data_IF_907622760999
#
_entry.id   IF_907622760999
#
_cell.length_a   1.000
_cell.length_b   1.000
_cell.length_c   1.000
_cell.angle_alpha   90.00
_cell.angle_beta   90.00
_cell.angle_gamma   90.00
#
_symmetry.space_group_name_H-M   'P 1'
#
loop_
_entity.id
_entity.type
_entity.pdbx_description
1 polymer ?
#
# COMPACT_ATOMS: atom_id res chain seq x y z
N UNK A 1 -46.24 26.18 -12.04
CA UNK A 1 -45.80 24.97 -13.05
C UNK A 1 -44.10 24.37 -11.70
N UNK A 2 -45.03 22.89 -11.26
CA UNK A 2 -44.05 22.68 -11.31
C UNK A 2 -42.58 21.75 -11.83
N UNK A 3 -41.75 22.31 -12.70
CA UNK A 3 -40.96 21.84 -12.85
C UNK A 3 -40.29 20.50 -12.48
N UNK A 4 -41.25 19.58 -13.70
CA UNK A 4 -40.82 17.99 -13.28
C UNK A 4 -39.34 17.67 -13.95
N UNK A 5 -38.13 17.38 -13.12
CA UNK A 5 -37.16 16.94 -13.51
C UNK A 5 -37.05 15.69 -13.57
N UNK A 6 -35.78 15.04 -14.60
CA UNK A 6 -35.86 14.00 -15.26
C UNK A 6 -35.04 13.24 -13.80
N UNK A 7 -35.10 11.65 -13.42
CA UNK A 7 -34.19 10.97 -12.68
C UNK A 7 -32.64 11.30 -13.51
N UNK A 8 -32.06 10.85 -12.27
CA UNK A 8 -30.63 10.92 -12.45
C UNK A 8 -30.05 10.23 -13.15
N UNK A 9 -28.75 9.73 -13.97
CA UNK A 9 -28.62 8.70 -14.70
C UNK A 9 -27.52 7.83 -13.87
N UNK A 10 -27.21 8.44 -12.91
CA UNK A 10 -26.15 7.55 -11.99
C UNK A 10 -26.31 8.21 -10.70
N UNK A 11 -26.36 7.68 -9.68
CA UNK A 11 -26.38 7.57 -8.49
C UNK A 11 -24.96 8.17 -7.89
N UNK A 12 -24.97 9.67 -6.92
CA UNK A 12 -23.79 10.31 -7.21
C UNK A 12 -22.96 11.33 -7.80
N UNK A 13 -23.25 11.04 -8.81
CA UNK A 13 -23.07 12.06 -10.38
C UNK A 13 -24.18 12.87 -10.85
N UNK A 14 -24.32 13.79 -9.97
CA UNK A 14 -25.54 14.99 -9.47
C UNK A 14 -25.10 16.17 -10.01
N UNK A 15 -24.07 16.84 -10.20
CA UNK A 15 -23.41 18.44 -10.46
C UNK A 15 -22.27 18.36 -11.67
N UNK A 16 -21.82 19.39 -12.15
CA UNK A 16 -21.15 19.55 -12.60
C UNK A 16 -19.37 19.07 -12.09
N UNK A 17 -19.31 19.44 -10.79
CA UNK A 17 -18.19 18.93 -9.71
C UNK A 17 -18.43 17.50 -9.97
N UNK A 18 -19.40 16.46 -9.67
CA UNK A 18 -19.38 15.31 -9.49
C UNK A 18 -18.78 14.65 -11.14
N UNK A 19 -19.41 14.88 -12.03
CA UNK A 19 -19.05 14.85 -13.24
C UNK A 19 -17.21 14.80 -13.51
N UNK A 20 -16.79 15.97 -13.31
CA UNK A 20 -15.11 16.60 -12.74
C UNK A 20 -14.87 15.61 -11.60
N UNK A 21 -15.32 15.15 -10.60
CA UNK A 21 -14.42 13.97 -9.91
C UNK A 21 -14.50 12.68 -10.57
N UNK A 22 -15.62 12.50 -11.32
CA UNK A 22 -15.82 10.98 -11.95
C UNK A 22 -14.52 11.30 -13.31
N UNK A 23 -13.96 12.34 -13.81
CA UNK A 23 -13.46 12.57 -15.47
C UNK A 23 -11.94 12.41 -14.71
N UNK A 24 -11.71 12.98 -13.54
CA UNK A 24 -10.38 12.89 -12.77
C UNK A 24 -10.08 11.34 -12.29
N UNK A 25 -11.39 10.59 -12.27
CA UNK A 25 -11.18 9.66 -11.56
C UNK A 25 -10.58 8.12 -12.44
N UNK A 26 -11.37 8.53 -13.76
CA UNK A 26 -11.10 7.53 -14.97
C UNK A 26 -9.67 7.60 -15.27
N UNK A 27 -9.58 8.97 -15.68
CA UNK A 27 -8.25 9.43 -16.64
C UNK A 27 -6.92 10.38 -15.69
N UNK A 28 -7.29 10.22 -14.66
CA UNK A 28 -5.87 11.01 -13.53
C UNK A 28 -5.87 9.82 -12.52
N UNK A 29 -6.78 9.79 -11.40
CA UNK A 29 -6.32 9.27 -10.62
C UNK A 29 -5.99 7.46 -9.92
N UNK A 30 -6.83 6.86 -11.10
CA UNK A 30 -7.11 5.24 -11.05
C UNK A 30 -5.24 5.00 -11.66
N UNK A 31 -4.74 5.91 -12.22
CA UNK A 31 -3.21 5.30 -12.96
C UNK A 31 -2.43 5.74 -12.18
N UNK A 32 -2.86 6.20 -11.04
CA UNK A 32 -1.48 6.28 -10.13
C UNK A 32 -1.60 5.39 -9.10
N UNK A 33 -3.13 4.78 -8.83
CA UNK A 33 -3.13 3.63 -7.71
C UNK A 33 -2.46 1.97 -7.96
N UNK A 34 -2.36 2.05 -9.56
CA UNK A 34 -1.70 1.23 -9.65
C UNK A 34 -0.79 0.68 -10.97
N UNK A 35 -0.19 -0.45 -11.39
CA UNK A 35 1.06 -0.54 -12.17
C UNK A 35 0.00 -0.47 -13.39
N UNK A 36 -1.10 -0.71 -13.80
CA UNK A 36 -1.86 -0.76 -14.97
C UNK A 36 -2.70 0.58 -15.52
N UNK A 37 -1.64 0.93 -16.44
CA UNK A 37 -1.87 2.41 -17.12
C UNK A 37 -2.43 2.68 -18.40
N UNK A 38 -2.93 1.47 -18.92
CA UNK A 38 -3.73 0.52 -19.68
C UNK A 38 -5.43 1.26 -19.53
N UNK A 39 -6.13 0.29 -20.38
CA UNK A 39 -7.36 0.53 -19.69
C UNK A 39 -7.87 -1.31 -19.42
N UNK A 40 -6.88 -1.60 -19.25
CA UNK A 40 -7.13 -3.15 -18.05
C UNK A 40 -7.19 -2.57 -16.82
N UNK A 41 -7.07 -1.56 -16.51
CA UNK A 41 -6.79 -0.77 -14.74
C UNK A 41 -7.97 -1.21 -14.24
N UNK A 42 -8.05 -2.07 -13.02
CA UNK A 42 -8.85 -3.06 -12.26
C UNK A 42 -9.87 -1.32 -11.49
N UNK A 43 -9.10 -0.38 -11.66
CA UNK A 43 -10.17 0.51 -10.85
C UNK A 43 -11.33 0.95 -11.77
N UNK A 44 -10.89 0.85 -12.94
CA UNK A 44 -12.02 1.12 -14.53
C UNK A 44 -12.45 0.08 -14.44
N UNK A 45 -11.37 -1.30 -14.60
CA UNK A 45 -12.65 -2.33 -15.15
C UNK A 45 -13.43 -3.00 -14.05
N UNK A 46 -13.28 -2.89 -12.54
CA UNK A 46 -13.67 -3.53 -11.96
C UNK A 46 -14.49 -2.80 -11.35
N UNK A 47 -13.50 -2.07 -10.45
CA UNK A 47 -14.59 -0.55 -9.23
C UNK A 47 -15.71 0.18 -9.90
N UNK A 48 -15.54 0.63 -10.90
CA UNK A 48 -16.02 1.44 -11.76
C UNK A 48 -17.53 1.08 -12.15
N UNK A 49 -17.59 -0.29 -13.10
CA UNK A 49 -18.91 -0.67 -13.69
C UNK A 49 -19.45 -1.16 -11.92
N UNK A 50 -18.85 -1.60 -10.85
CA UNK A 50 -19.28 -1.83 -9.57
C UNK A 50 -20.25 -0.77 -8.90
N UNK A 51 -19.86 0.75 -9.06
CA UNK A 51 -20.52 1.65 -8.69
C UNK A 51 -21.63 2.28 -9.68
N UNK A 52 -21.21 1.77 -10.21
CA UNK A 52 -22.35 2.45 -11.61
C UNK A 52 -23.93 1.76 -10.64
N UNK A 53 -23.57 0.49 -10.27
CA UNK A 53 -24.78 -0.11 -9.84
C UNK A 53 -24.89 -0.37 -8.22
N UNK A 54 -24.01 0.55 -7.68
CA UNK A 54 -23.90 0.30 -6.17
C UNK A 54 -23.97 2.08 -5.07
N UNK A 55 -24.57 2.71 -4.85
CA UNK A 55 -24.54 4.06 -4.83
C UNK A 55 -23.31 4.28 -3.66
N UNK A 56 -23.36 3.55 -2.42
CA UNK A 56 -22.18 3.60 -1.83
C UNK A 56 -20.89 3.86 -1.86
N UNK A 57 -20.68 3.01 -2.98
CA UNK A 57 -19.35 3.10 -3.96
C UNK A 57 -18.59 3.72 -4.77
N UNK A 58 -19.75 4.95 -5.46
CA UNK A 58 -19.80 5.59 -6.32
C UNK A 58 -19.72 6.89 -5.18
N UNK A 59 -20.07 7.03 -4.14
CA UNK A 59 -19.78 8.12 -3.24
C UNK A 59 -18.21 7.68 -2.57
N UNK A 60 -17.97 6.41 -2.19
CA UNK A 60 -16.48 6.47 -2.10
C UNK A 60 -15.36 6.56 -2.84
N UNK A 61 -15.72 6.19 -4.33
CA UNK A 61 -15.06 6.74 -5.67
C UNK A 61 -14.80 8.11 -5.49
N UNK A 62 -15.82 8.58 -5.58
CA UNK A 62 -15.88 10.17 -5.77
C UNK A 62 -15.27 11.10 -4.33
N UNK A 63 -15.55 10.01 -2.95
CA UNK A 63 -15.07 10.57 -2.21
C UNK A 63 -12.93 10.63 -2.25
N UNK A 64 -12.74 9.80 -2.84
CA UNK A 64 -10.96 9.55 -3.06
C UNK A 64 -10.72 10.30 -4.08
N UNK A 65 -11.48 10.34 -5.10
CA UNK A 65 -11.30 11.35 -6.18
C UNK A 65 -10.91 12.56 -5.90
N UNK A 66 -11.90 13.21 -5.21
CA UNK A 66 -11.76 14.14 -4.75
C UNK A 66 -10.65 14.82 -3.66
N UNK A 67 -10.23 13.88 -3.04
CA UNK A 67 -9.23 13.92 -1.88
C UNK A 67 -7.92 14.14 -3.08
N UNK A 68 -7.77 13.52 -3.87
CA UNK A 68 -6.61 13.78 -4.89
C UNK A 68 -7.11 15.18 -5.76
N UNK A 69 -7.93 14.98 -6.25
CA UNK A 69 -8.17 16.61 -7.08
C UNK A 69 -8.00 17.67 -6.72
N UNK A 70 -8.57 18.15 -4.78
CA UNK A 70 -8.65 19.11 -4.19
C UNK A 70 -7.12 19.22 -3.40
N UNK A 71 -6.32 18.33 -3.62
CA UNK A 71 -4.96 18.83 -3.72
C UNK A 71 -3.75 19.15 -4.53
N UNK A 72 -4.76 19.02 -5.83
CA UNK A 72 -3.83 19.80 -7.10
C UNK A 72 -4.77 20.76 -7.22
N UNK A 73 -5.86 20.86 -7.40
CA UNK A 73 -6.73 22.30 -7.40
C UNK A 73 -7.17 22.43 -5.91
N UNK A 74 -7.19 23.30 -5.85
CA UNK A 74 -7.89 24.33 -4.46
C UNK A 74 -8.83 25.16 -4.64
N UNK A 75 -9.90 25.05 -5.31
CA UNK A 75 -11.24 25.04 -5.64
C UNK A 75 -12.00 24.75 -3.43
N UNK A 76 -12.60 25.60 -2.88
CA UNK A 76 -12.81 25.58 -1.95
C UNK A 76 -14.53 23.86 -2.15
N UNK A 77 -15.09 24.03 -3.42
CA UNK A 77 -15.88 23.76 -3.33
C UNK A 77 -15.73 22.16 -4.02
N UNK A 78 -14.84 21.69 -4.33
CA UNK A 78 -14.09 20.40 -4.45
C UNK A 78 -14.17 20.01 -3.26
N UNK A 79 -13.75 20.29 -2.47
CA UNK A 79 -13.51 20.21 -0.66
C UNK A 79 -14.77 19.97 -0.58
N UNK A 80 -15.62 20.67 0.05
CA UNK A 80 -17.01 20.61 0.08
C UNK A 80 -17.48 19.24 -0.42
N UNK A 81 -17.11 19.29 -1.95
CA UNK A 81 -18.09 17.62 -3.12
C UNK A 81 -17.69 17.00 -2.21
N UNK A 82 -16.11 16.86 -2.13
CA UNK A 82 -15.87 15.60 -1.11
C UNK A 82 -16.01 15.41 0.10
N UNK A 83 -16.48 16.02 0.57
CA UNK A 83 -16.77 15.71 2.21
C UNK A 83 -18.15 15.53 1.96
N UNK A 84 -18.76 15.96 0.87
CA UNK A 84 -20.29 15.56 1.25
C UNK A 84 -20.38 14.05 0.08
N UNK A 85 -19.70 13.64 -0.51
CA UNK A 85 -19.65 12.28 -1.09
C UNK A 85 -18.48 11.33 0.09
N UNK A 86 -17.96 11.74 0.92
CA UNK A 86 -17.34 11.09 2.63
C UNK A 86 -18.55 10.78 3.18
N UNK A 87 -19.24 12.07 3.83
CA UNK A 87 -20.44 11.49 4.76
C UNK A 87 -21.70 10.23 3.93
N UNK A 88 -21.80 10.59 3.14
CA UNK A 88 -23.27 10.07 1.83
C UNK A 88 -22.27 8.08 2.32
N UNK A 89 -20.78 7.80 1.56
CA UNK A 89 -20.38 6.61 1.96
C UNK A 89 -19.97 6.30 2.89
N UNK A 90 -19.55 6.74 4.35
CA UNK A 90 -19.75 6.49 5.48
C UNK A 90 -21.05 6.25 6.12
N UNK A 91 -21.99 6.43 5.59
CA UNK A 91 -23.91 6.39 6.25
C UNK A 91 -24.01 5.46 5.41
N UNK A 92 -24.31 5.31 3.98
CA UNK A 92 -24.49 3.94 3.36
C UNK A 92 -23.94 2.82 3.86
N UNK A 93 -22.38 3.15 4.23
CA UNK A 93 -21.65 1.65 4.49
C UNK A 93 -22.48 0.98 6.07
N UNK A 94 -22.60 2.13 6.91
CA UNK A 94 -23.09 2.17 8.03
C UNK A 94 -24.75 1.10 7.90
N UNK A 95 -25.42 1.62 7.25
CA UNK A 95 -26.70 1.29 6.93
C UNK A 95 -26.62 -0.08 6.19
N UNK A 96 -25.93 -0.67 5.09
CA UNK A 96 -25.52 -1.77 4.76
C UNK A 96 -25.06 -2.64 5.66
N UNK A 97 -24.36 -2.16 6.46
CA UNK A 97 -23.91 -3.24 7.81
C UNK A 97 -24.91 -3.75 8.41
N UNK A 98 -25.67 -2.34 9.05
CA UNK A 98 -27.02 -2.53 10.06
C UNK A 98 -27.67 -3.71 9.81
N UNK A 99 -28.33 -3.21 8.46
CA UNK A 99 -29.23 -4.24 7.63
C UNK A 99 -28.75 -5.35 7.72
N UNK A 100 -27.61 -5.95 7.20
CA UNK A 100 -26.90 -7.75 7.54
C UNK A 100 -26.72 -7.73 8.54
N UNK A 101 -26.92 -6.95 9.82
CA UNK A 101 -26.61 -7.95 10.94
C UNK A 101 -28.45 -7.69 12.17
N UNK A 102 -28.68 -6.73 11.21
CA UNK A 102 -30.59 -7.04 11.74
C UNK A 102 -31.07 -8.52 11.37
N UNK A 103 -30.62 -8.83 10.19
CA UNK A 103 -31.34 -10.02 9.89
C UNK A 103 -31.39 -11.33 10.45
N UNK A 104 -31.97 -11.94 11.00
CA UNK A 104 -31.70 -13.18 12.00
C UNK A 104 -31.34 -14.07 11.12
N UNK A 105 -30.64 -14.77 11.74
CA UNK A 105 -29.83 -16.75 10.96
C UNK A 105 -30.48 -17.30 10.08
N UNK A 106 -31.36 -16.77 9.48
CA UNK A 106 -32.25 -18.00 8.74
C UNK A 106 -32.03 -17.87 7.00
N UNK A 107 -31.72 -16.50 6.48
CA UNK A 107 -31.03 -16.51 5.33
C UNK A 107 -29.19 -16.68 5.30
N UNK A 108 -28.79 -17.74 4.80
CA UNK A 108 -27.29 -17.60 4.44
C UNK A 108 -26.90 -16.65 3.61
N UNK A 109 -27.81 -16.08 2.63
CA UNK A 109 -27.66 -15.41 1.18
C UNK A 109 -27.30 -14.00 1.46
N UNK A 110 -27.47 -13.65 2.55
CA UNK A 110 -27.26 -12.26 2.63
C UNK A 110 -25.61 -11.76 2.91
N UNK A 111 -24.83 -12.68 2.83
CA UNK A 111 -23.23 -11.90 1.97
C UNK A 111 -23.64 -11.00 1.99
N UNK A 112 -22.77 -10.09 2.48
CA UNK A 112 -22.42 -8.29 2.27
C UNK A 112 -21.82 -8.31 0.73
N UNK A 113 -21.84 -8.02 -0.01
CA UNK A 113 -21.71 -7.61 -1.53
C UNK A 113 -20.69 -7.40 -1.57
N UNK A 114 -20.05 -7.60 -2.71
CA UNK A 114 -18.65 -7.14 -3.31
C UNK A 114 -18.04 -5.86 -3.48
N UNK A 115 -19.48 -4.63 -3.35
CA UNK A 115 -19.59 -3.47 -3.27
C UNK A 115 -18.97 -2.71 -1.66
N UNK A 116 -19.47 -3.51 -0.94
CA UNK A 116 -18.80 -3.22 0.66
C UNK A 116 -17.51 -3.34 0.56
N UNK A 117 -17.10 -4.42 0.11
CA UNK A 117 -15.69 -4.79 0.16
C UNK A 117 -15.18 -3.70 -0.60
N UNK A 118 -15.36 -3.33 -1.96
CA UNK A 118 -14.59 -2.66 -2.61
C UNK A 118 -14.74 -1.09 -1.64
N UNK A 119 -15.87 -0.51 -1.08
CA UNK A 119 -16.33 0.54 -0.40
C UNK A 119 -15.27 1.01 0.55
N UNK A 120 -14.93 -0.17 1.60
CA UNK A 120 -14.05 -0.17 2.80
C UNK A 120 -12.89 0.21 2.20
N UNK A 121 -12.27 -0.75 1.29
CA UNK A 121 -10.96 -0.15 0.65
C UNK A 121 -10.91 0.46 -0.10
N UNK A 122 -11.80 1.48 -0.98
CA UNK A 122 -11.55 2.75 -1.36
C UNK A 122 -11.65 3.81 -0.01
N UNK A 123 -12.20 3.54 0.82
CA UNK A 123 -12.46 4.67 2.41
C UNK A 123 -10.62 4.50 2.69
N UNK A 124 -9.99 3.06 3.03
CA UNK A 124 -9.06 2.99 3.64
C UNK A 124 -8.10 3.77 2.50
N UNK A 125 -8.23 3.54 1.26
CA UNK A 125 -7.32 4.68 0.18
C UNK A 125 -7.24 6.16 0.44
N UNK A 126 -8.48 6.07 1.08
CA UNK A 126 -8.58 7.55 0.83
C UNK A 126 -8.08 8.10 2.11
N UNK A 127 -8.10 7.75 2.84
CA UNK A 127 -7.32 8.05 4.30
C UNK A 127 -5.82 8.08 3.83
N UNK A 128 -5.17 6.89 3.45
CA UNK A 128 -3.67 6.99 2.88
C UNK A 128 -3.40 8.12 2.10
N UNK A 129 -4.49 8.08 0.69
CA UNK A 129 -3.99 9.58 0.00
C UNK A 129 -4.16 10.72 0.62
N UNK A 130 -4.80 10.65 1.60
CA UNK A 130 -4.99 12.40 2.28
C UNK A 130 -3.92 12.43 3.28
N UNK A 131 -2.95 11.35 3.48
CA UNK A 131 -1.46 11.68 4.07
C UNK A 131 -2.10 11.73 5.73
N UNK A 132 -2.86 11.27 6.11
CA UNK A 132 -3.10 10.78 7.51
C UNK A 132 -2.11 9.95 8.11
N UNK A 133 -2.23 10.27 9.58
CA UNK A 133 -0.63 9.84 10.29
C UNK A 133 -1.70 9.46 11.94
N UNK A 134 -2.45 9.60 12.03
CA UNK A 134 -3.24 8.89 13.51
C UNK A 134 -3.80 7.40 13.22
N UNK A 135 -3.40 6.72 12.02
CA UNK A 135 -3.96 5.17 11.91
C UNK A 135 -5.17 5.39 11.32
N UNK A 136 -5.97 6.43 10.80
CA UNK A 136 -7.27 6.35 10.12
C UNK A 136 -7.49 5.30 9.48
N UNK A 137 -6.40 4.53 8.96
CA UNK A 137 -6.84 3.56 7.42
C UNK A 137 -7.18 2.10 8.44
N UNK A 138 -6.51 2.32 9.85
CA UNK A 138 -6.44 0.82 10.33
C UNK A 138 -7.96 0.01 10.78
N UNK A 139 -9.05 1.10 11.05
CA UNK A 139 -10.60 0.48 11.08
C UNK A 139 -10.79 -0.04 9.48
N UNK A 140 -10.44 0.46 8.81
CA UNK A 140 -10.77 0.31 7.22
C UNK A 140 -9.86 -1.40 6.78
N UNK A 141 -8.57 -1.80 7.07
CA UNK A 141 -8.19 -2.67 6.97
C UNK A 141 -8.30 -3.60 7.59
N UNK A 142 -8.89 -3.36 8.82
CA UNK A 142 -9.72 -4.82 9.74
C UNK A 142 -10.90 -4.85 9.11
N UNK A 143 -11.64 -3.73 8.94
CA UNK A 143 -12.99 -4.36 8.12
C UNK A 143 -12.59 -5.08 7.11
N UNK A 144 -12.10 -4.62 6.05
CA UNK A 144 -11.54 -5.09 4.77
C UNK A 144 -10.84 -6.70 4.75
N UNK A 145 -10.49 -6.93 5.73
CA UNK A 145 -9.68 -8.40 6.36
C UNK A 145 -10.85 -8.89 6.88
N UNK A 146 -11.58 -8.75 7.78
CA UNK A 146 -12.48 -9.96 8.28
C UNK A 146 -13.73 -9.83 7.47
N UNK A 147 -14.05 -9.01 6.30
CA UNK A 147 -14.99 -9.31 4.90
C UNK A 147 -14.42 -10.36 4.16
N UNK A 148 -13.17 -10.29 3.63
CA UNK A 148 -12.13 -11.17 3.37
C UNK A 148 -12.38 -12.22 3.40
N UNK A 149 -11.62 -12.82 4.77
CA UNK A 149 -11.65 -13.90 5.41
C UNK A 149 -13.65 -14.26 5.35
N UNK A 150 -14.54 -13.55 5.44
CA UNK A 150 -16.07 -14.20 5.82
C UNK A 150 -16.99 -14.47 4.58
N UNK A 151 -16.52 -13.62 3.59
CA UNK A 151 -17.41 -13.57 2.41
C UNK A 151 -16.95 -14.34 1.41
N UNK A 152 -15.72 -14.04 1.35
CA UNK A 152 -14.63 -14.84 -0.02
C UNK A 152 -15.59 -14.36 -1.46
N UNK A 153 -14.98 -12.83 -2.28
CA UNK A 153 -15.49 -12.42 -3.22
C UNK A 153 -16.31 -13.29 -4.61
N UNK A 154 -17.49 -13.01 -4.95
CA UNK A 154 -17.69 -13.79 -5.78
C UNK A 154 -17.60 -14.23 -7.06
N UNK A 155 -16.78 -12.60 -7.61
CA UNK A 155 -16.39 -12.26 -8.93
C UNK A 155 -14.96 -12.59 -8.41
N UNK A 156 -14.05 -13.63 -9.35
CA UNK A 156 -12.50 -14.09 -9.16
C UNK A 156 -11.76 -12.72 -9.53
N UNK A 157 -11.84 -12.43 -10.46
CA UNK A 157 -11.28 -11.08 -10.70
C UNK A 157 -11.14 -10.18 -9.99
N UNK A 158 -12.12 -9.91 -9.32
CA UNK A 158 -12.14 -8.53 -8.13
C UNK A 158 -11.53 -9.49 -6.75
N UNK A 159 -11.75 -10.42 -7.00
CA UNK A 159 -11.14 -11.59 -5.45
C UNK A 159 -9.59 -11.83 -5.69
N UNK A 160 -9.03 -11.53 -6.96
CA UNK A 160 -7.87 -11.35 -7.20
C UNK A 160 -7.20 -10.15 -7.03
N UNK A 161 -7.88 -8.83 -7.58
CA UNK A 161 -7.18 -7.76 -6.55
C UNK A 161 -7.25 -7.12 -5.72
N UNK A 162 -8.65 -7.65 -4.86
CA UNK A 162 -8.90 -6.99 -3.90
C UNK A 162 -7.58 -8.09 -2.58
N UNK A 163 -7.11 -9.19 -3.31
CA UNK A 163 -6.16 -9.87 -2.23
C UNK A 163 -4.84 -9.26 -2.69
N UNK A 164 -4.78 -9.30 -3.81
CA UNK A 164 -3.53 -8.28 -4.13
C UNK A 164 -3.30 -7.18 -3.53
N UNK A 165 -3.85 -6.39 -3.87
CA UNK A 165 -4.57 -5.03 -3.19
C UNK A 165 -4.02 -5.14 -1.23
N UNK A 166 -4.79 -6.31 -0.75
CA UNK A 166 -4.75 -6.11 0.54
C UNK A 166 -3.58 -6.87 1.17
N UNK A 167 -3.11 -7.14 0.34
CA UNK A 167 -1.33 -7.87 0.67
C UNK A 167 -0.23 -7.53 0.77
N UNK A 168 -0.68 -6.40 -0.23
CA UNK A 168 0.50 -5.00 -0.46
C UNK A 168 0.15 -4.09 0.87
N UNK A 169 -0.67 -3.53 1.07
CA UNK A 169 -0.55 -2.93 2.27
C UNK A 169 -0.61 -3.07 3.35
N UNK A 170 -1.01 -4.42 3.92
CA UNK A 170 -0.97 -5.52 4.82
C UNK A 170 0.61 -5.65 5.42
N UNK A 171 1.63 -5.91 4.39
CA UNK A 171 3.24 -5.99 4.30
C UNK A 171 3.65 -4.66 4.54
N UNK A 172 3.06 -3.60 3.52
CA UNK A 172 3.80 -2.15 4.00
C UNK A 172 3.31 -1.36 5.43
N UNK A 173 2.20 -2.15 6.01
CA UNK A 173 2.10 -1.87 7.53
C UNK A 173 2.60 -2.52 8.13
N UNK A 174 3.10 -3.51 8.26
CA UNK A 174 4.03 -4.13 9.15
C UNK A 174 5.46 -3.88 9.27
N UNK A 175 6.09 -2.85 8.21
CA UNK A 175 7.28 -2.18 7.97
C UNK A 175 7.38 -0.91 8.77
N UNK A 176 5.86 0.00 8.85
CA UNK A 176 6.11 0.97 9.59
C UNK A 176 5.37 1.15 11.41
N UNK A 177 4.79 -0.22 11.32
CA UNK A 177 4.23 -0.14 12.74
C UNK A 177 4.54 -1.32 13.64
N UNK A 178 4.98 -1.07 14.71
CA UNK A 178 5.63 -1.60 16.25
C UNK A 178 4.31 -3.05 16.30
N UNK A 179 2.74 -2.87 15.67
CA UNK A 179 1.86 -4.01 16.71
C UNK A 179 1.32 -4.25 15.34
N UNK A 180 1.44 -3.88 14.40
CA UNK A 180 0.85 -5.00 13.02
C UNK A 180 1.71 -6.03 12.00
N UNK A 181 1.29 -6.70 12.69
CA UNK A 181 2.09 -7.85 11.20
C UNK A 181 1.63 -8.54 10.47
N UNK A 182 1.81 -8.70 9.10
CA UNK A 182 1.05 -9.24 8.21
C UNK A 182 0.16 -10.79 8.26
N UNK A 183 -1.02 -10.05 8.56
CA UNK A 183 -1.70 -11.32 8.42
C UNK A 183 -1.04 -13.24 7.74
N UNK A 184 -0.44 -13.56 8.92
CA UNK A 184 -0.64 -15.22 8.00
C UNK A 184 -2.00 -16.00 7.18
N UNK A 185 -1.67 -15.06 5.94
CA UNK A 185 -2.80 -16.13 5.16
C UNK A 185 -2.56 -17.22 5.25
N UNK A 186 -3.13 -18.41 6.32
CA UNK A 186 -3.18 -19.38 5.90
C UNK A 186 -4.77 -19.81 5.86
N UNK A 187 -4.88 -20.51 4.40
CA UNK A 187 -6.29 -20.60 3.81
C UNK A 187 -6.79 -19.74 2.68
N UNK A 188 -7.76 -20.14 2.52
CA UNK A 188 -8.86 -19.02 0.80
C UNK A 188 -8.27 -17.89 0.52
N UNK A 189 -7.36 -17.15 1.67
CA UNK A 189 -6.93 -15.49 1.28
C UNK A 189 -6.03 -15.77 0.44
N UNK A 190 -4.62 -16.85 0.42
CA UNK A 190 -3.34 -17.18 -0.76
C UNK A 190 -4.19 -17.08 -2.11
N UNK A 191 -3.67 -16.54 -3.00
CA UNK A 191 -3.79 -16.75 -4.25
C UNK A 191 -3.05 -18.49 -4.61
N UNK A 192 -3.97 -19.49 -4.88
CA UNK A 192 -4.13 -20.68 -4.94
C UNK A 192 -2.81 -21.00 -5.82
N UNK A 193 -1.74 -22.30 -5.21
CA UNK A 193 -0.56 -22.28 -5.97
C UNK A 193 -0.49 -22.99 -7.47
N UNK A 194 -2.26 -22.74 -8.14
CA UNK A 194 -2.23 -23.25 -9.45
C UNK A 194 -2.21 -22.06 -10.32
N UNK A 195 -2.29 -20.98 -9.49
CA UNK A 195 -2.18 -19.27 -10.07
C UNK A 195 -0.65 -19.20 -10.90
N UNK A 196 -0.58 -18.88 -11.97
CA UNK A 196 0.83 -18.72 -12.21
C UNK A 196 1.68 -17.66 -11.79
N UNK A 197 2.85 -17.57 -11.58
CA UNK A 197 3.32 -16.49 -10.31
C UNK A 197 3.47 -15.14 -11.54
N UNK A 198 2.94 -15.19 -12.87
CA UNK A 198 2.93 -13.98 -13.55
C UNK A 198 1.17 -13.44 -13.63
N UNK A 199 0.57 -14.29 -13.19
CA UNK A 199 -0.92 -14.13 -12.94
C UNK A 199 -1.24 -13.62 -11.60
N UNK A 200 -0.45 -13.46 -10.52
CA UNK A 200 -0.57 -13.40 -9.27
C UNK A 200 -0.01 -11.77 -8.94
N UNK A 201 0.32 -11.29 -9.83
CA UNK A 201 1.08 -9.62 -9.79
C UNK A 201 0.53 -8.80 -11.07
N UNK A 202 -0.59 -9.22 -11.73
CA UNK A 202 -0.83 -8.40 -13.07
C UNK A 202 -1.70 -6.85 -11.72
N UNK A 203 -1.75 -6.66 -11.11
CA UNK A 203 -2.52 -5.37 -10.59
C UNK A 203 -1.99 -4.77 -9.97
N UNK A 204 -0.55 -4.62 -9.16
CA UNK A 204 -0.01 -4.37 -8.43
C UNK A 204 1.23 -4.65 -8.52
N UNK A 205 1.66 -5.94 -9.58
CA UNK A 205 3.13 -6.24 -10.02
C UNK A 205 4.61 -6.63 -9.36
N UNK A 206 4.31 -7.11 -8.27
CA UNK A 206 5.51 -7.46 -7.77
C UNK A 206 5.33 -8.42 -6.41
N UNK A 207 4.08 -9.71 -7.15
CA UNK A 207 3.72 -10.57 -6.03
C UNK A 207 4.42 -11.88 -6.69
N UNK A 208 5.39 -11.83 -7.02
CA UNK A 208 6.54 -12.78 -7.42
C UNK A 208 7.16 -13.71 -6.09
N UNK A 209 6.41 -13.37 -5.20
CA UNK A 209 6.88 -13.94 -4.05
C UNK A 209 7.86 -13.11 -2.50
N UNK A 210 8.45 -11.62 -3.06
CA UNK A 210 9.36 -10.88 -2.55
C UNK A 210 8.35 -10.41 -1.47
N UNK A 211 7.24 -10.44 -1.47
CA UNK A 211 6.39 -9.88 -0.22
C UNK A 211 6.17 -10.71 0.62
N UNK A 212 6.17 -11.97 0.94
CA UNK A 212 6.75 -13.07 1.33
C UNK A 212 7.78 -13.36 2.63
N UNK A 213 9.08 -12.89 1.58
CA UNK A 213 9.97 -12.84 2.74
C UNK A 213 10.25 -11.73 2.75
N UNK A 214 9.69 -10.69 2.70
CA UNK A 214 9.72 -9.05 3.41
C UNK A 214 8.77 -9.17 5.10
N UNK A 215 7.76 -9.99 4.48
CA UNK A 215 6.97 -10.54 5.93
C UNK A 215 8.00 -11.55 6.69
N UNK A 216 8.57 -12.58 6.29
CA UNK A 216 9.06 -13.01 7.45
C UNK A 216 10.58 -12.33 8.22
N UNK A 217 11.40 -11.50 7.27
CA UNK A 217 12.13 -10.46 7.80
C UNK A 217 11.30 -9.81 8.97
N UNK A 218 10.49 -9.24 8.77
CA UNK A 218 9.87 -8.33 10.05
C UNK A 218 9.39 -9.29 11.02
N UNK A 219 8.90 -10.63 10.79
CA UNK A 219 8.85 -11.58 12.12
C UNK A 219 10.16 -12.07 12.73
N UNK A 220 11.15 -11.84 11.71
CA UNK A 220 12.76 -12.07 12.59
C UNK A 220 13.01 -10.75 13.43
N UNK A 221 12.76 -9.35 12.63
CA UNK A 221 13.18 -8.35 13.18
C UNK A 221 12.41 -8.20 14.72
N UNK A 222 10.89 -8.79 14.98
CA UNK A 222 10.52 -8.73 16.08
C UNK A 222 10.91 -10.08 17.14
N UNK A 223 11.47 -10.91 16.78
CA UNK A 223 12.45 -11.79 17.72
C UNK A 223 13.30 -11.03 17.97
N UNK A 224 14.12 -10.41 17.12
CA UNK A 224 15.48 -9.84 17.78
C UNK A 224 15.11 -8.70 19.07
N UNK A 225 13.90 -8.05 18.47
CA UNK A 225 13.34 -7.05 19.50
C UNK A 225 13.22 -7.57 20.66
N UNK A 226 12.12 -8.66 21.16
CA UNK A 226 11.67 -9.29 22.15
C UNK A 226 13.24 -10.26 22.81
N UNK A 227 14.35 -10.35 22.19
CA UNK A 227 15.48 -10.86 22.86
C UNK A 227 16.25 -9.86 23.28
N UNK A 228 15.96 -8.53 22.40
CA UNK A 228 16.91 -7.73 22.99
C UNK A 228 16.17 -6.98 24.50
N UNK A 229 14.68 -6.61 24.39
CA UNK A 229 14.62 -6.52 25.23
C UNK A 229 13.68 -7.42 26.62
N UNK A 230 14.05 -8.42 26.51
CA UNK A 230 14.72 -9.92 27.32
C UNK A 230 16.35 -9.80 27.77
N UNK A 231 17.03 -8.76 27.47
CA UNK A 231 18.51 -9.05 27.97
C UNK A 231 19.40 -10.00 26.98
N UNK A 232 18.91 -10.45 26.07
CA UNK A 232 19.72 -11.50 25.48
C UNK A 232 20.91 -11.02 24.88
N UNK A 233 22.71 -11.15 24.83
CA UNK A 233 23.40 -10.63 24.34
C UNK A 233 24.05 -11.85 23.48
N UNK A 234 24.24 -12.11 22.60
CA UNK A 234 23.67 -11.53 21.01
C UNK A 234 22.51 -11.47 21.05
N UNK A 235 21.21 -10.43 20.72
CA UNK A 235 19.89 -10.31 20.60
C UNK A 235 20.05 -11.82 19.25
N UNK A 236 20.78 -11.66 18.35
CA UNK A 236 20.93 -12.64 17.30
C UNK A 236 21.53 -13.86 17.55
N UNK A 237 20.06 -14.83 17.53
CA UNK A 237 20.57 -16.10 17.79
C UNK A 237 20.77 -17.29 16.61
N UNK A 238 21.20 -18.38 16.88
CA UNK A 238 21.65 -19.18 15.73
C UNK A 238 20.72 -19.64 14.84
N UNK A 239 19.19 -19.86 15.35
CA UNK A 239 18.08 -19.96 14.60
C UNK A 239 17.66 -18.61 13.90
N UNK A 240 17.84 -17.38 14.35
CA UNK A 240 17.77 -16.42 13.86
C UNK A 240 18.45 -15.99 12.39
N UNK A 241 19.47 -16.47 12.85
CA UNK A 241 21.07 -16.49 11.75
C UNK A 241 20.67 -17.94 10.59
N UNK A 242 20.06 -18.80 11.15
CA UNK A 242 19.73 -19.80 10.23
C UNK A 242 18.65 -19.59 9.41
N UNK A 243 17.45 -18.41 9.49
CA UNK A 243 16.01 -18.28 9.06
C UNK A 243 16.40 -17.28 7.94
N UNK A 244 17.81 -16.39 8.88
CA UNK A 244 17.83 -15.52 7.96
C UNK A 244 18.94 -15.56 7.13
N UNK A 245 19.62 -16.58 6.86
CA UNK A 245 20.75 -17.47 5.02
C UNK A 245 19.65 -18.09 4.68
N UNK A 246 18.24 -18.89 5.43
CA UNK A 246 17.79 -19.09 4.63
C UNK A 246 17.00 -18.16 3.40
N UNK A 247 16.46 -17.14 4.12
CA UNK A 247 15.74 -16.05 3.20
C UNK A 247 16.95 -15.13 2.49
N UNK A 248 18.52 -15.36 2.44
CA UNK A 248 18.94 -14.79 2.16
C UNK A 248 19.22 -15.69 0.63
N UNK A 249 19.33 -16.62 0.98
CA UNK A 249 19.81 -17.59 0.29
C UNK A 249 18.42 -17.91 -1.65
N UNK A 250 17.69 -17.41 -0.71
CA UNK A 250 16.16 -17.18 -1.42
C UNK A 250 15.77 -16.36 -2.41
N UNK A 251 16.46 -14.96 -2.01
CA UNK A 251 16.34 -13.49 -2.74
C UNK A 251 17.58 -13.72 -3.59
N UNK A 252 18.79 -14.57 -3.71
CA UNK A 252 19.76 -14.35 -4.37
C UNK A 252 19.35 -15.48 -5.57
N UNK A 253 18.44 -16.76 -5.24
CA UNK A 253 18.03 -17.52 -6.34
C UNK A 253 16.41 -17.01 -7.20
N UNK A 254 15.97 -16.06 -6.30
CA UNK A 254 14.63 -15.93 -6.91
C UNK A 254 14.98 -14.80 -8.21
N UNK A 255 14.51 -15.34 -9.32
CA UNK A 255 14.17 -14.80 -10.77
C UNK A 255 13.14 -14.28 -11.19
N UNK A 256 12.49 -13.05 -11.26
CA UNK A 256 11.59 -12.44 -11.92
C UNK A 256 10.90 -12.93 -13.27
N UNK A 257 9.63 -13.09 -13.73
CA UNK A 257 9.12 -13.53 -14.49
C UNK A 257 9.18 -12.45 -15.75
N UNK A 258 8.78 -11.23 -15.35
CA UNK A 258 8.89 -10.36 -16.32
C UNK A 258 10.48 -10.29 -17.26
N UNK A 259 9.95 -9.62 -18.24
CA UNK A 259 11.20 -9.97 -19.24
C UNK A 259 11.97 -9.06 -18.90
N UNK A 260 13.48 -9.14 -19.17
CA UNK A 260 14.48 -8.23 -18.73
C UNK A 260 14.50 -6.60 -19.40
N UNK A 261 15.03 -5.91 -19.10
CA UNK A 261 14.72 -4.75 -19.24
C UNK A 261 13.81 -3.78 -19.83
N UNK A 262 12.35 -4.03 -19.24
CA UNK A 262 11.15 -3.61 -19.03
C UNK A 262 11.13 -2.76 -17.66
N UNK A 263 10.11 -1.96 -17.67
CA UNK A 263 10.02 -1.35 -16.55
C UNK A 263 9.70 -1.80 -15.31
N UNK A 264 9.00 -3.30 -15.50
CA UNK A 264 8.10 -3.93 -14.45
C UNK A 264 9.44 -4.92 -14.03
N UNK A 265 10.51 -5.26 -14.66
CA UNK A 265 11.63 -5.90 -14.26
C UNK A 265 12.69 -5.46 -13.68
N UNK A 266 12.40 -3.72 -14.18
CA UNK A 266 13.56 -3.11 -13.06
C UNK A 266 12.60 -2.80 -11.83
N UNK A 267 11.79 -2.49 -11.80
CA UNK A 267 10.90 -2.35 -9.97
C UNK A 267 11.06 -3.71 -9.49
N UNK A 268 10.73 -4.80 -10.35
CA UNK A 268 10.98 -6.44 -9.62
C UNK A 268 12.38 -6.27 -8.94
N UNK A 269 13.86 -5.88 -9.65
CA UNK A 269 14.72 -5.86 -9.25
C UNK A 269 14.87 -4.89 -7.85
N UNK A 270 14.25 -3.75 -8.22
CA UNK A 270 14.13 -2.45 -7.08
C UNK A 270 13.61 -3.34 -5.98
N UNK A 271 12.55 -4.25 -5.81
CA UNK A 271 12.13 -4.69 -4.88
C UNK A 271 13.01 -5.88 -4.13
N UNK A 272 13.65 -6.58 -5.23
CA UNK A 272 14.96 -7.28 -4.66
C UNK A 272 15.75 -7.08 -3.55
N UNK A 273 16.26 -5.54 -4.33
CA UNK A 273 17.32 -5.30 -3.64
C UNK A 273 17.20 -4.42 -2.16
N UNK A 274 15.91 -3.94 -2.38
CA UNK A 274 15.35 -3.19 -1.04
C UNK A 274 14.53 -4.63 0.01
N UNK A 275 14.44 -5.74 -0.32
CA UNK A 275 14.19 -6.51 0.41
C UNK A 275 15.60 -7.27 1.30
N UNK A 276 16.17 -7.12 0.62
CA UNK A 276 17.76 -7.69 0.59
C UNK A 276 18.11 -7.03 1.75
N UNK A 277 18.01 -5.44 1.81
CA UNK A 277 18.78 -4.47 2.61
C UNK A 277 18.02 -4.50 3.95
N UNK A 278 16.82 -4.89 3.82
CA UNK A 278 16.17 -5.05 4.95
C UNK A 278 16.24 -6.00 6.19
N UNK A 279 16.33 -7.13 5.20
CA UNK A 279 16.74 -8.50 6.13
C UNK A 279 18.47 -8.26 6.48
N UNK A 280 19.20 -7.35 5.34
CA UNK A 280 21.11 -6.82 6.63
C UNK A 280 20.90 -6.46 7.33
N UNK A 281 19.72 -5.13 7.18
CA UNK A 281 19.68 -3.98 8.57
C UNK A 281 19.09 -4.95 9.42
N UNK A 282 18.36 -6.08 9.22
CA UNK A 282 17.60 -6.66 10.35
C UNK A 282 18.37 -7.48 11.42
N UNK A 283 19.55 -8.22 10.87
CA UNK A 283 20.62 -8.73 11.14
C UNK A 283 21.58 -8.13 11.91
N UNK A 284 22.09 -6.87 11.28
CA UNK A 284 23.27 -6.84 11.04
C UNK A 284 23.14 -5.05 12.43
N UNK A 285 24.24 -4.95 12.93
CA UNK A 285 24.43 -3.93 13.26
C UNK A 285 24.02 -2.63 12.39
N UNK A 286 23.35 -1.95 13.16
CA UNK A 286 23.39 -0.60 12.35
C UNK A 286 24.55 0.23 11.89
N UNK A 287 25.45 -0.08 11.11
CA UNK A 287 26.67 0.45 10.85
C UNK A 287 26.76 0.56 9.26
N UNK A 288 27.41 1.49 8.64
CA UNK A 288 27.92 1.65 7.36
C UNK A 288 29.06 0.58 6.96
N UNK A 289 28.78 -0.23 5.99
CA UNK A 289 29.54 -1.12 5.05
C UNK A 289 29.24 -1.47 3.56
N UNK A 290 30.47 -1.69 3.08
CA UNK A 290 30.03 -1.86 1.93
C UNK A 290 28.81 -2.46 0.85
N UNK A 291 28.43 -3.47 1.60
CA UNK A 291 27.61 -4.50 1.35
C UNK A 291 26.57 -3.58 1.00
N UNK A 292 25.91 -2.66 2.43
CA UNK A 292 24.58 -2.06 2.55
C UNK A 292 24.79 -0.89 1.49
N UNK A 293 26.34 -0.18 1.13
CA UNK A 293 26.44 0.30 0.76
C UNK A 293 26.50 0.35 -0.90
N UNK A 294 26.52 -0.56 -1.44
CA UNK A 294 26.67 -1.31 -2.97
C UNK A 294 25.32 -1.86 -2.94
N UNK A 295 24.51 -2.56 -2.27
CA UNK A 295 23.02 -2.85 -2.45
C UNK A 295 22.05 -1.26 -2.46
N UNK A 296 22.63 -0.19 -1.89
CA UNK A 296 21.11 0.58 -2.04
C UNK A 296 21.95 1.24 -3.33
N UNK A 297 22.91 1.51 -4.05
CA UNK A 297 23.48 2.09 -5.22
C UNK A 297 22.95 1.27 -6.34
N UNK A 298 22.88 0.16 -6.21
CA UNK A 298 22.51 -0.86 -6.87
C UNK A 298 20.59 -0.84 -7.16
N UNK A 299 19.82 -0.50 -6.03
CA UNK A 299 18.33 -0.07 -6.28
C UNK A 299 18.25 1.03 -6.65
N UNK A 300 19.05 1.99 -6.40
CA UNK A 300 19.10 3.30 -7.40
C UNK A 300 19.19 3.06 -8.34
N UNK A 301 20.02 2.12 -8.79
CA UNK A 301 20.45 2.31 -10.39
C UNK A 301 19.11 1.65 -11.31
N UNK A 302 18.56 0.94 -10.61
CA UNK A 302 17.45 0.34 -10.89
C UNK A 302 15.84 1.43 -10.88
N UNK A 303 16.09 2.42 -10.01
CA UNK A 303 14.85 3.74 -9.92
C UNK A 303 15.41 4.12 -10.87
N UNK A 304 16.13 4.68 -10.92
CA UNK A 304 17.11 6.12 -12.10
C UNK A 304 16.74 4.99 -13.88
N UNK A 305 16.34 3.59 -14.16
CA UNK A 305 15.80 3.18 -15.45
C UNK A 305 14.13 3.31 -15.51
N UNK A 306 13.86 3.41 -14.23
CA UNK A 306 12.24 3.71 -14.32
C UNK A 306 11.63 4.52 -15.28
N UNK A 307 10.82 4.70 -16.29
CA UNK A 307 10.11 5.66 -17.47
C UNK A 307 9.24 6.76 -16.10
N UNK A 308 9.42 7.89 -16.45
CA UNK A 308 8.36 8.83 -15.67
C UNK A 308 6.83 8.34 -15.42
N UNK A 309 6.92 8.09 -16.78
CA UNK A 309 5.47 8.56 -16.80
C UNK A 309 4.61 6.65 -16.84
N UNK A 310 5.72 6.19 -16.38
CA UNK A 310 5.14 4.16 -16.02
C UNK A 310 4.70 4.61 -14.76
N UNK A 311 3.50 3.88 -14.59
CA UNK A 311 2.66 3.02 -13.71
C UNK A 311 3.62 2.24 -12.49
N UNK A 312 4.85 1.68 -12.76
CA UNK A 312 5.62 1.10 -11.91
C UNK A 312 5.35 2.54 -10.32
N UNK A 313 5.56 4.05 -10.74
CA UNK A 313 5.62 4.68 -9.81
C UNK A 313 4.51 4.80 -8.32
N UNK A 314 3.77 3.71 -8.56
CA UNK A 314 2.33 3.80 -7.80
C UNK A 314 2.95 2.96 -6.73
N UNK A 315 3.97 1.92 -6.64
CA UNK A 315 4.39 1.37 -5.80
C UNK A 315 5.86 1.79 -5.37
N UNK A 316 6.67 1.90 -5.74
CA UNK A 316 7.89 2.65 -5.45
C UNK A 316 8.18 3.41 -4.09
N UNK A 317 6.56 3.75 -3.42
CA UNK A 317 7.38 4.46 -1.61
C UNK A 317 7.74 3.33 -1.20
N UNK A 318 7.46 2.30 -0.77
CA UNK A 318 8.54 1.19 -0.17
C UNK A 318 9.46 1.31 -0.19
N UNK A 319 10.46 0.51 -1.69
CA UNK A 319 10.98 -0.07 -1.78
C UNK A 319 11.83 1.52 -1.32
N UNK A 320 11.70 2.73 -1.73
CA UNK A 320 12.38 4.07 -1.87
C UNK A 320 12.58 4.30 -0.08
N UNK A 321 11.77 4.00 0.71
CA UNK A 321 11.59 3.58 2.14
C UNK A 321 12.81 2.81 2.64
N UNK A 322 12.71 2.12 2.38
CA UNK A 322 13.87 0.75 2.26
C UNK A 322 15.38 1.47 2.24
N UNK A 323 15.29 1.95 1.64
CA UNK A 323 16.53 2.34 0.70
C UNK A 323 17.02 3.36 1.56
N UNK A 324 15.74 4.05 1.65
CA UNK A 324 16.01 5.46 2.39
C UNK A 324 16.83 5.44 3.59
N UNK A 325 16.35 4.89 4.36
CA UNK A 325 16.43 4.15 5.54
C UNK A 325 17.46 3.00 6.08
N UNK A 326 18.57 3.17 4.86
CA UNK A 326 19.42 2.27 4.96
C UNK A 326 20.65 3.18 4.01
N UNK A 327 20.54 4.36 3.61
CA UNK A 327 21.07 5.08 3.11
C UNK A 327 21.99 5.56 3.81
N UNK A 328 23.43 5.64 4.43
CA UNK A 328 24.36 6.09 5.33
C UNK A 328 24.91 6.98 4.92
N UNK A 329 25.18 7.10 2.98
CA UNK A 329 26.39 7.63 2.69
C UNK A 329 25.27 8.72 2.22
N UNK A 330 26.14 10.22 2.53
CA UNK A 330 25.45 11.48 1.92
C UNK A 330 24.52 11.54 0.53
N UNK A 331 25.64 11.28 -0.65
CA UNK A 331 25.34 11.08 -2.07
C UNK A 331 24.07 10.20 -2.31
N UNK A 332 24.04 9.08 -1.70
CA UNK A 332 22.86 8.18 -1.33
C UNK A 332 21.15 8.79 -0.97
N UNK A 333 21.51 9.94 0.19
CA UNK A 333 20.37 10.64 0.20
C UNK A 333 20.11 11.29 -0.61
N UNK A 334 21.04 12.45 -1.09
CA UNK A 334 20.72 13.12 -2.23
C UNK A 334 19.28 12.60 -3.16
N UNK A 335 20.21 11.11 -3.48
CA UNK A 335 18.98 10.44 -5.18
C UNK A 335 18.07 9.76 -4.43
N UNK A 336 17.94 9.73 -2.83
CA UNK A 336 16.54 9.14 -2.25
C UNK A 336 16.29 10.62 -2.70
N UNK A 337 16.22 11.19 -1.90
CA UNK A 337 15.18 12.67 -1.84
C UNK A 337 14.84 13.20 -2.73
N UNK A 338 15.79 13.23 -4.01
CA UNK A 338 15.17 13.09 -5.54
C UNK A 338 14.00 12.50 -5.97
N UNK A 339 14.64 10.67 -5.24
CA UNK A 339 13.35 10.11 -5.25
C UNK A 339 12.50 10.20 -5.47
N UNK A 340 12.14 11.13 -4.21
CA UNK A 340 10.93 11.45 -3.17
C UNK A 340 10.19 12.22 -4.06
N UNK A 341 11.13 13.06 -4.19
CA UNK A 341 10.52 14.47 -4.93
C UNK A 341 9.81 14.11 -6.16
N UNK A 342 10.01 12.89 -7.25
CA UNK A 342 9.62 12.40 -7.99
C UNK A 342 8.56 11.79 -7.88
N UNK A 343 8.57 11.12 -6.85
CA UNK A 343 7.68 9.96 -6.90
C UNK A 343 6.11 11.23 -6.26
N UNK A 344 6.70 12.07 -6.04
CA UNK A 344 5.48 13.25 -5.19
C UNK A 344 5.10 14.21 -6.49
N UNK A 345 5.80 14.36 -7.16
CA UNK A 345 5.55 14.92 -8.58
C UNK A 345 4.91 14.20 -9.37
N UNK A 346 4.80 13.01 -9.53
CA UNK A 346 3.77 12.15 -10.58
C UNK A 346 2.98 11.73 -9.76
N UNK A 347 2.47 11.52 -8.63
CA UNK A 347 1.25 10.89 -8.34
C UNK A 347 0.48 12.31 -7.06
N UNK A 348 1.19 13.05 -6.50
CA UNK A 348 0.81 14.09 -5.56
C UNK A 348 -0.05 13.23 -4.64
N UNK A 349 0.59 12.17 -4.44
CA UNK A 349 -0.42 11.48 -2.45
C UNK A 349 0.63 12.17 -1.32
N UNK A 350 -0.14 12.10 -0.70
CA UNK A 350 0.39 12.97 0.36
C UNK A 350 0.72 11.97 1.56
N UNK A 351 0.70 10.91 1.74
CA UNK A 351 1.69 9.68 2.64
C UNK A 351 3.34 10.08 2.30
N UNK A 352 3.54 10.22 0.86
CA UNK A 352 4.68 10.55 0.40
C UNK A 352 5.42 11.37 1.34
N UNK A 353 5.10 12.40 2.09
CA UNK A 353 5.86 13.62 2.83
C UNK A 353 6.16 12.89 4.36
N UNK A 354 4.90 12.22 5.00
CA UNK A 354 5.11 11.36 6.38
C UNK A 354 6.40 11.18 6.09
N UNK A 355 6.45 9.67 4.61
CA UNK A 355 7.25 8.49 4.75
C UNK A 355 8.84 9.19 4.49
N UNK A 356 8.74 10.44 3.85
CA UNK A 356 10.14 11.06 3.68
C UNK A 356 10.23 11.78 4.63
N UNK A 357 9.75 12.49 6.03
CA UNK A 357 10.43 12.79 7.01
C UNK A 357 10.91 11.76 8.28
N UNK A 358 10.12 10.55 8.07
CA UNK A 358 10.88 9.51 8.63
C UNK A 358 12.11 9.24 8.35
N UNK A 359 12.25 9.16 6.98
CA UNK A 359 13.73 8.62 6.19
C UNK A 359 14.63 9.99 7.11
N UNK A 360 14.60 10.81 6.69
CA UNK A 360 15.49 12.19 7.03
C UNK A 360 15.33 12.18 8.73
N UNK A 361 14.32 11.59 10.05
CA UNK A 361 15.00 11.61 11.46
C UNK A 361 15.68 9.90 11.42
N UNK A 362 15.39 9.00 10.36
CA UNK A 362 16.20 8.28 10.41
C UNK A 362 17.87 8.30 9.73
N UNK A 363 18.10 9.02 9.19
CA UNK A 363 19.25 9.81 9.01
C UNK A 363 19.59 11.09 10.30
N UNK A 364 19.05 11.47 10.57
CA UNK A 364 19.92 11.79 11.66
C UNK A 364 20.22 11.37 12.78
N UNK A 365 19.07 10.34 13.81
CA UNK A 365 19.60 9.21 13.99
C UNK A 365 20.52 8.34 13.87
N UNK A 366 21.05 8.12 12.75
CA UNK A 366 22.02 7.19 12.09
C UNK A 366 23.46 8.15 13.04
N UNK A 367 23.15 9.79 12.36
CA UNK A 367 24.37 10.49 12.35
C UNK A 367 24.84 10.69 14.03
N UNK A 368 24.06 10.83 15.03
CA UNK A 368 23.97 10.85 15.87
C UNK A 368 23.76 9.77 17.14
N UNK A 369 23.03 8.67 16.89
CA UNK A 369 22.59 7.65 17.95
C UNK A 369 22.63 6.19 16.80
N UNK A 370 23.71 6.32 15.88
CA UNK A 370 23.89 5.17 15.16
C UNK A 370 23.35 4.16 15.78
N UNK A 371 23.64 2.63 17.06
CA UNK A 371 23.06 1.74 17.21
C UNK A 371 21.28 2.15 17.34
N UNK A 372 21.17 3.27 17.78
CA UNK A 372 19.19 3.53 17.70
C UNK A 372 18.79 3.53 16.70
N UNK A 373 19.05 4.24 15.45
CA UNK A 373 18.63 3.50 13.80
C UNK A 373 18.55 2.40 13.67
N UNK A 374 18.66 1.42 14.09
CA UNK A 374 18.32 0.26 13.83
C UNK A 374 16.35 -0.09 13.77
N UNK A 375 16.23 0.38 14.77
CA UNK A 375 14.40 0.53 15.21
C UNK A 375 13.38 1.70 14.36
N UNK A 376 13.58 1.84 13.41
CA UNK A 376 12.77 2.76 12.70
C UNK A 376 11.03 2.98 13.07
N UNK A 377 10.96 1.79 13.24
CA UNK A 377 9.28 1.32 13.55
C UNK A 377 9.30 2.24 15.15
N UNK A 378 9.85 2.23 16.09
CA UNK A 378 10.31 2.70 17.39
C UNK A 378 10.34 4.06 17.34
N UNK A 379 11.41 4.62 15.85
CA UNK A 379 11.41 6.37 15.48
C UNK A 379 10.01 6.59 15.07
N UNK A 380 9.54 6.06 13.80
CA UNK A 380 7.85 6.12 13.96
C UNK A 380 7.14 6.46 14.93
N UNK A 381 6.88 5.52 15.87
CA UNK A 381 6.36 5.39 17.04
C UNK A 381 6.53 6.83 18.09
N UNK A 382 8.35 7.25 17.84
CA UNK A 382 8.16 8.21 18.63
C UNK A 382 8.26 9.68 18.33
N UNK A 383 7.53 9.79 16.89
CA UNK A 383 7.29 10.98 16.12
C UNK A 383 5.78 11.04 16.10
N UNK A 384 4.81 9.55 16.89
CA UNK A 384 3.35 9.93 17.04
C UNK A 384 3.00 9.67 15.57
N UNK A 385 3.53 9.03 14.73
CA UNK A 385 3.35 8.77 13.39
C UNK A 385 2.49 7.24 12.98
N UNK A 386 1.22 6.88 12.57
CA UNK A 386 0.98 5.34 12.25
C UNK A 386 0.00 5.90 11.01
N UNK A 387 1.09 5.56 9.67
CA UNK A 387 0.70 5.72 8.65
C UNK A 387 1.19 4.23 7.45
N UNK A 388 1.05 4.63 6.09
CA UNK A 388 1.06 3.49 5.08
C UNK A 388 2.56 3.80 3.69
N UNK A 389 3.27 3.14 3.85
CA UNK A 389 4.48 3.54 3.00
C UNK A 389 4.00 2.59 1.65
N UNK A 390 2.54 2.62 1.23
CA UNK A 390 1.79 2.25 0.00
C UNK A 390 1.77 3.49 -1.46
#
# INVERSE_FOLDING_TARGET
MVARSLPLLIDGIETEIDRRLLDHFVYGFSRVLTLINDDSNPFKEILLPMATQHRGLMHSLMCLSGSHLSGLDHDPKLRERKFYHFHRAIRDLKENITASSGAGAQDPELLVEDPIIASTIALSLNTICEGETQGEYRPHMDAARYLLLTQQPRNEKFRQFIVEFFQYHDVSNSITSLDRRPAHLQGGLRLPDFVPHAQAGMFLGVFDGLFNYISEVTRIRDRIRQRSNEGYEPAVDYQILGDAVSIDSAIRAWETSYTPNTPNYFLAQLYRQSTWVYLYRTIRPSRPSEKIAQVVDDGLSFLDQLPQDAGAYSIVLMPLFLLGCSAFVPRQRERIKKGFETLKAYSNLRNIEPAFKVVERVWEVMDTKMEESWDWEKIINDMNMDFLIT
#
